data_IF_141083936389
#
_entry.id   IF_141083936389
#
_cell.length_a   1.000
_cell.length_b   1.000
_cell.length_c   1.000
_cell.angle_alpha   90.00
_cell.angle_beta   90.00
_cell.angle_gamma   90.00
#
_symmetry.space_group_name_H-M   'P 1'
#
loop_
_entity.id
_entity.type
_entity.pdbx_description
1 polymer ?
#
# COMPACT_ATOMS: atom_id res chain seq x y z
N UNK A 1 -7.17 3.39 11.38
CA UNK A 1 -7.45 2.94 12.56
C UNK A 1 -8.14 1.63 12.61
N UNK A 2 -9.38 1.44 11.40
CA UNK A 2 -10.30 0.45 11.31
C UNK A 2 -9.58 -1.10 10.29
N UNK A 3 -9.33 -0.63 9.46
CA UNK A 3 -8.32 -1.83 8.77
C UNK A 3 -6.44 -2.31 9.33
N UNK A 4 -6.10 -1.26 9.59
CA UNK A 4 -4.41 -1.93 9.99
C UNK A 4 -4.55 -1.70 11.02
N UNK A 5 -5.33 -0.90 12.25
CA UNK A 5 -4.90 -0.83 13.52
C UNK A 5 -4.19 0.58 14.22
N UNK A 6 -3.90 1.14 12.78
CA UNK A 6 -2.70 2.38 13.27
C UNK A 6 -3.89 3.78 13.57
N UNK A 7 -3.51 4.85 13.90
CA UNK A 7 -3.97 5.80 13.85
C UNK A 7 -2.62 6.86 13.38
N UNK A 8 -2.39 7.04 12.00
CA UNK A 8 -1.38 8.19 11.29
C UNK A 8 -1.60 9.32 11.68
N UNK A 9 -0.40 9.77 11.73
CA UNK A 9 -0.17 11.46 11.24
C UNK A 9 -0.46 11.74 10.21
N UNK A 10 0.20 13.27 9.80
CA UNK A 10 0.23 13.92 8.36
C UNK A 10 0.02 12.44 7.41
N UNK A 11 -0.85 12.69 6.42
CA UNK A 11 -0.92 11.83 5.07
C UNK A 11 -0.34 12.84 4.07
N UNK A 12 0.37 12.00 3.23
CA UNK A 12 0.43 12.74 1.88
C UNK A 12 0.03 12.58 1.05
N UNK A 13 -1.13 13.03 -0.05
CA UNK A 13 -1.45 12.84 -0.97
C UNK A 13 -0.54 13.07 -2.70
N UNK A 14 -0.46 11.81 -3.27
CA UNK A 14 0.63 11.75 -4.45
C UNK A 14 -0.05 11.84 -5.55
N UNK A 15 -1.22 11.25 -5.90
CA UNK A 15 -1.82 11.07 -7.31
C UNK A 15 -3.10 11.41 -7.37
N UNK A 16 -3.85 10.88 -8.05
CA UNK A 16 -5.34 10.35 -8.56
C UNK A 16 -5.30 9.78 -9.83
N UNK A 17 -5.99 8.37 -10.07
CA UNK A 17 -5.78 7.83 -11.12
C UNK A 17 -7.33 7.44 -11.21
N UNK A 18 -8.15 7.31 -12.56
CA UNK A 18 -8.47 6.12 -13.37
C UNK A 18 -7.77 4.70 -13.25
N UNK A 19 -8.42 4.28 -12.78
CA UNK A 19 -7.92 2.45 -12.63
C UNK A 19 -8.26 1.84 -14.14
N UNK A 20 -9.38 2.45 -15.05
CA UNK A 20 -9.87 1.73 -15.93
C UNK A 20 -10.98 2.83 -16.52
N UNK A 21 -10.13 3.35 -17.12
CA UNK A 21 -11.42 4.61 -17.72
C UNK A 21 -12.15 4.49 -18.72
N UNK A 22 -11.98 3.24 -19.27
CA UNK A 22 -12.92 2.88 -20.43
C UNK A 22 -14.25 1.85 -19.89
N UNK A 23 -13.96 1.30 -17.92
CA UNK A 23 -14.96 0.64 -17.67
C UNK A 23 -15.48 1.38 -17.00
N UNK A 24 -14.55 2.47 -15.92
CA UNK A 24 -14.92 2.77 -14.79
C UNK A 24 -15.16 3.93 -14.65
N UNK A 25 -15.98 4.86 -14.07
CA UNK A 25 -15.54 6.73 -13.66
C UNK A 25 -15.06 6.55 -12.41
N UNK A 26 -15.13 5.97 -11.81
CA UNK A 26 -14.33 5.72 -10.06
C UNK A 26 -12.70 6.01 -10.49
N UNK A 27 -12.53 7.35 -9.49
CA UNK A 27 -11.09 7.86 -9.84
C UNK A 27 -10.78 7.85 -7.96
N UNK A 28 -9.62 7.25 -7.84
CA UNK A 28 -8.82 6.61 -6.95
C UNK A 28 -7.68 7.97 -6.28
N UNK A 29 -8.08 8.60 -5.28
CA UNK A 29 -6.83 8.83 -4.45
C UNK A 29 -5.85 8.57 -3.59
N UNK A 30 -4.86 8.64 -4.33
CA UNK A 30 -3.66 8.13 -3.69
C UNK A 30 -2.87 8.91 -2.48
N UNK A 31 -2.40 7.37 -0.99
CA UNK A 31 -2.00 8.98 -0.84
C UNK A 31 -0.57 7.85 -0.01
N UNK A 32 0.05 8.42 0.71
CA UNK A 32 1.16 7.68 1.51
C UNK A 32 1.39 8.19 3.35
N UNK A 33 1.77 7.49 3.82
CA UNK A 33 2.19 7.89 5.56
C UNK A 33 3.09 7.24 6.08
N UNK A 34 3.72 7.41 6.74
CA UNK A 34 4.59 7.08 7.65
C UNK A 34 3.81 6.30 8.80
N UNK A 35 4.51 5.31 9.24
CA UNK A 35 3.70 4.87 10.82
C UNK A 35 5.08 4.31 11.62
N UNK A 36 4.96 4.01 13.15
CA UNK A 36 5.44 3.87 13.87
C UNK A 36 4.59 3.01 14.72
N UNK A 37 5.74 1.59 15.84
CA UNK A 37 4.98 0.69 16.17
C UNK A 37 4.13 1.40 17.51
N UNK A 38 4.24 2.43 18.39
CA UNK A 38 3.59 3.21 19.43
C UNK A 38 2.47 3.53 18.91
N UNK A 39 2.11 3.87 17.30
CA UNK A 39 0.96 4.56 16.60
C UNK A 39 -0.15 3.36 16.84
N UNK A 40 0.19 1.92 17.14
CA UNK A 40 -1.00 1.15 16.63
C UNK A 40 -2.02 0.85 18.17
N UNK A 41 -3.21 0.99 17.75
CA UNK A 41 -4.27 1.82 19.10
C UNK A 41 -5.39 0.26 18.89
N UNK A 42 -5.38 -0.58 18.14
CA UNK A 42 -5.90 -1.81 17.41
C UNK A 42 -5.36 -3.21 16.75
N UNK A 43 -6.12 -4.28 16.84
CA UNK A 43 -5.36 -5.19 15.85
C UNK A 43 -5.83 -4.84 14.77
N UNK A 44 -6.34 -4.25 13.95
CA UNK A 44 -6.56 -3.97 12.57
C UNK A 44 -7.52 -4.87 12.55
N UNK A 45 -8.18 -5.75 10.83
CA UNK A 45 -8.92 -6.49 10.73
C UNK A 45 -9.97 -6.23 10.32
N UNK A 46 -11.05 -5.22 10.29
CA UNK A 46 -11.87 -4.45 9.61
C UNK A 46 -12.82 -4.60 10.78
N UNK A 47 -14.19 -4.68 10.17
CA UNK A 47 -15.27 -4.77 11.32
C UNK A 47 -16.19 -6.05 11.26
N UNK A 48 -16.32 -6.52 12.13
CA UNK A 48 -16.54 -8.01 11.82
C UNK A 48 -18.80 -8.03 11.47
N UNK A 49 -18.67 -6.94 11.39
CA UNK A 49 -20.56 -6.35 11.14
C UNK A 49 -20.69 -6.43 9.34
N UNK A 50 -19.56 -5.65 9.43
CA UNK A 50 -19.93 -5.68 7.99
C UNK A 50 -18.92 -6.76 7.08
N UNK A 51 -18.66 -7.87 7.57
CA UNK A 51 -18.00 -8.95 6.75
C UNK A 51 -16.52 -9.36 6.25
N UNK A 52 -15.89 -8.15 7.02
CA UNK A 52 -14.58 -8.01 6.36
C UNK A 52 -14.08 -8.89 6.69
N UNK A 53 -13.00 -9.65 6.85
CA UNK A 53 -11.34 -10.91 6.65
C UNK A 53 -10.40 -10.20 6.48
N UNK A 54 -9.44 -9.13 7.02
CA UNK A 54 -8.16 -8.46 6.78
C UNK A 54 -7.41 -8.96 7.78
N UNK A 55 -6.63 -9.19 6.55
CA UNK A 55 -4.88 -9.30 7.41
C UNK A 55 -3.81 -8.60 7.28
N UNK A 56 -3.10 -8.33 8.26
CA UNK A 56 -2.25 -7.54 7.91
C UNK A 56 -0.97 -7.74 7.73
N UNK A 57 0.04 -7.84 7.21
CA UNK A 57 0.95 -7.93 6.76
C UNK A 57 2.19 -6.70 6.65
N UNK A 58 3.43 -6.73 7.24
CA UNK A 58 4.11 -5.99 7.57
C UNK A 58 5.65 -6.85 6.58
N UNK A 59 6.11 -6.39 5.94
CA UNK A 59 7.03 -6.88 4.76
C UNK A 59 8.31 -5.81 4.10
N UNK A 60 9.38 -6.47 4.25
CA UNK A 60 10.34 -5.29 3.57
C UNK A 60 9.84 -5.11 1.97
N UNK A 61 10.16 -3.86 1.96
CA UNK A 61 10.32 -3.11 0.08
C UNK A 61 10.34 -3.93 -0.74
N UNK A 62 11.52 -4.86 -0.66
CA UNK A 62 12.23 -5.36 -1.38
C UNK A 62 11.25 -7.11 -1.72
N UNK A 63 10.92 -7.72 -1.04
CA UNK A 63 10.24 -8.25 -0.64
C UNK A 63 8.69 -7.86 -1.49
N UNK A 64 7.83 -7.06 -1.28
CA UNK A 64 6.80 -7.01 -2.15
C UNK A 64 7.04 -6.45 -3.29
N UNK A 65 7.97 -5.55 -3.86
CA UNK A 65 8.16 -5.65 -5.21
C UNK A 65 8.29 -6.81 -5.75
N UNK A 66 9.00 -7.80 -4.93
CA UNK A 66 9.33 -9.30 -5.64
C UNK A 66 8.13 -10.10 -5.63
N UNK A 67 6.69 -10.13 -4.74
CA UNK A 67 5.88 -10.29 -4.72
C UNK A 67 5.07 -9.62 -6.32
N UNK A 68 4.95 -8.65 -6.58
CA UNK A 68 4.66 -8.16 -8.03
C UNK A 68 5.13 -8.67 -8.85
N UNK A 69 6.64 -9.28 -9.08
CA UNK A 69 7.39 -9.84 -10.47
C UNK A 69 6.82 -10.98 -10.30
N UNK A 70 6.83 -11.91 -9.75
CA UNK A 70 6.19 -13.60 -9.40
C UNK A 70 4.54 -13.38 -9.31
N UNK A 71 3.99 -12.60 -9.22
CA UNK A 71 2.57 -12.52 -9.32
C UNK A 71 1.98 -12.80 -8.16
N UNK A 72 2.48 -12.85 -7.03
CA UNK A 72 1.52 -12.75 -5.33
C UNK A 72 0.72 -11.25 -4.98
N UNK A 73 1.21 -10.27 -6.07
CA UNK A 73 0.57 -9.16 -6.08
C UNK A 73 0.07 -8.84 -6.94
N UNK A 74 -1.52 -8.70 -7.25
CA UNK A 74 -2.09 -8.35 -8.59
C UNK A 74 -3.22 -7.18 -8.77
N UNK A 75 -2.82 -6.38 -7.94
CA UNK A 75 -3.51 -5.53 -7.49
C UNK A 75 -3.68 -4.17 -7.85
N UNK A 76 -4.17 -3.16 -8.61
CA UNK A 76 -3.40 -2.25 -9.50
C UNK A 76 -2.76 -1.16 -8.53
N UNK A 77 -3.48 -0.77 -7.34
CA UNK A 77 -3.44 0.28 -6.31
C UNK A 77 -2.11 0.07 -5.69
N UNK A 78 -2.53 -1.25 -5.04
CA UNK A 78 -0.93 -1.72 -4.42
C UNK A 78 -0.10 -1.65 -5.26
N UNK A 79 0.29 -2.56 -6.46
CA UNK A 79 1.23 -1.77 -7.25
C UNK A 79 2.18 -0.98 -7.45
N UNK A 80 1.16 0.37 -8.02
CA UNK A 80 1.47 1.57 -8.21
C UNK A 80 1.81 1.88 -7.16
N UNK A 81 1.51 2.22 -5.58
CA UNK A 81 1.85 2.40 -4.57
C UNK A 81 3.25 1.99 -4.30
N UNK A 82 3.87 1.02 -4.41
CA UNK A 82 4.83 -0.25 -3.88
C UNK A 82 5.69 0.42 -4.90
N UNK A 83 5.61 0.72 -6.62
CA UNK A 83 6.50 1.66 -7.45
C UNK A 83 6.47 2.79 -6.84
N UNK A 84 5.71 3.28 -6.88
CA UNK A 84 5.73 4.61 -6.12
C UNK A 84 7.00 5.00 -4.92
N UNK A 85 6.53 4.06 -4.16
CA UNK A 85 7.56 4.22 -2.98
C UNK A 85 8.81 3.11 -3.36
N UNK A 86 9.33 2.38 -4.08
CA UNK A 86 10.53 2.23 -4.85
C UNK A 86 11.56 3.83 -5.34
N UNK A 87 10.45 4.37 -6.24
CA UNK A 87 11.21 5.47 -6.93
C UNK A 87 11.47 6.59 -5.47
N UNK A 88 10.83 6.63 -5.18
CA UNK A 88 10.58 8.47 -4.34
C UNK A 88 10.54 8.03 -3.02
N UNK A 89 11.09 7.15 -2.30
CA UNK A 89 11.18 6.73 -0.52
C UNK A 89 12.43 5.87 -0.27
N UNK A 90 12.85 4.52 -1.05
CA UNK A 90 13.50 3.32 -1.44
C UNK A 90 14.23 3.36 -2.08
N UNK A 91 15.08 4.79 -3.06
CA UNK A 91 15.66 4.44 -4.02
C UNK A 91 16.84 3.39 -4.30
N UNK A 92 17.30 3.37 -3.37
CA UNK A 92 18.24 2.19 -3.00
C UNK A 92 18.19 0.67 -3.62
N UNK A 93 16.67 0.11 -3.60
CA UNK A 93 16.11 -1.09 -3.45
C UNK A 93 16.04 -1.17 -5.06
N UNK A 94 15.67 -0.34 -5.97
CA UNK A 94 15.74 -0.28 -7.32
C UNK A 94 17.30 -0.47 -7.92
N UNK A 95 18.46 0.32 -7.35
CA UNK A 95 19.49 0.03 -7.65
C UNK A 95 20.37 -1.22 -7.81
N UNK A 96 20.03 -2.09 -6.54
CA UNK A 96 20.41 -3.43 -6.49
C UNK A 96 20.28 -4.58 -7.00
N UNK A 97 19.23 -4.14 -8.34
CA UNK A 97 18.98 -4.91 -9.26
C UNK A 97 19.28 -4.57 -10.72
N UNK A 98 20.73 -4.26 -10.71
CA UNK A 98 21.35 -4.52 -12.16
C UNK A 98 22.62 -6.00 -11.83
N UNK A 99 22.58 -6.47 -12.51
CA UNK A 99 23.49 -7.48 -12.54
C UNK A 99 25.24 -6.72 -13.13
#
# INVERSE_FOLDING_TARGET
EEEIGYRLGPIKKIFEAFTSPGAVTEKLHFFIAEYQPDMKIGSGGGLAHEGEDIETLELPIAEALAMIADGRIVDAKTIMLLQYAALNIFPDVTVAKQP
#
